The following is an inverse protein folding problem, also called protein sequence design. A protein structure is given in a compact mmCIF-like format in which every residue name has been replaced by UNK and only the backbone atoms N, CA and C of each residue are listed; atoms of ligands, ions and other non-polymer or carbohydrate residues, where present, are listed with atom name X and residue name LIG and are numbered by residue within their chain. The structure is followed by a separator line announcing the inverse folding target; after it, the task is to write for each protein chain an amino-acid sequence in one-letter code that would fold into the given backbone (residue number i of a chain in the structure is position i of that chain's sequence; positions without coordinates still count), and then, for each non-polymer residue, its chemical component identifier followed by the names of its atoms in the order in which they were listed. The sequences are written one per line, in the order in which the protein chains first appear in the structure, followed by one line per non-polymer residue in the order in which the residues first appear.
data_IF_951708528858
#
_entry.id   IF_951708528858
#
_cell.length_a   1.000
_cell.length_b   1.000
_cell.length_c   1.000
_cell.angle_alpha   90.00
_cell.angle_beta   90.00
_cell.angle_gamma   90.00
#
_symmetry.space_group_name_H-M   'P 1'
#
loop_
_entity.id
_entity.type
_entity.pdbx_description
1 polymer ?
#
# COMPACT_ATOMS: atom_id res chain seq x y z
N UNK A 1 -3.36 18.70 -44.83
CA UNK A 1 -2.77 17.38 -44.68
C UNK A 1 -4.02 15.81 -44.33
N UNK A 2 -5.19 16.12 -45.42
CA UNK A 2 -5.98 15.21 -45.20
C UNK A 2 -5.25 13.56 -44.95
N UNK A 3 -5.50 13.06 -44.28
CA UNK A 3 -5.68 11.49 -43.90
C UNK A 3 -6.76 10.85 -44.28
N UNK A 4 -6.40 10.73 -45.90
CA UNK A 4 -7.82 9.62 -45.99
C UNK A 4 -6.64 8.07 -46.31
N UNK A 5 -7.23 7.33 -45.83
CA UNK A 5 -7.24 6.25 -45.88
C UNK A 5 -7.29 4.72 -44.58
N UNK A 6 -8.23 4.81 -43.71
CA UNK A 6 -8.11 4.08 -42.81
C UNK A 6 -9.85 3.82 -43.05
N UNK A 7 -10.14 2.46 -43.36
CA UNK A 7 -11.75 2.35 -43.72
C UNK A 7 -12.06 2.58 -42.53
N UNK A 8 -12.80 3.01 -42.45
CA UNK A 8 -14.41 3.71 -41.08
C UNK A 8 -14.73 1.82 -40.54
N UNK A 9 -14.54 2.23 -39.19
CA UNK A 9 -15.48 0.79 -38.67
C UNK A 9 -16.47 0.81 -39.07
N UNK A 10 -17.35 1.74 -39.51
CA UNK A 10 -18.91 1.44 -40.24
C UNK A 10 -18.28 1.08 -41.54
N UNK A 11 -17.51 0.94 -41.92
CA UNK A 11 -17.25 0.33 -43.82
C UNK A 11 -16.53 -0.79 -43.28
N UNK A 12 -15.69 -1.66 -42.23
CA UNK A 12 -15.85 -2.47 -41.46
C UNK A 12 -17.40 -3.37 -40.71
N UNK A 13 -18.00 -2.64 -40.42
CA UNK A 13 -19.46 -3.41 -39.55
C UNK A 13 -20.24 -3.83 -41.14
N UNK A 14 -20.24 -3.04 -42.01
CA UNK A 14 -21.00 -3.04 -43.88
C UNK A 14 -19.93 -4.39 -44.31
N UNK A 15 -18.94 -4.22 -43.99
CA UNK A 15 -17.81 -5.65 -44.55
C UNK A 15 -18.47 -6.68 -43.60
N UNK A 16 -18.80 -6.74 -42.26
CA UNK A 16 -18.73 -7.73 -41.38
C UNK A 16 -20.65 -8.66 -41.44
N UNK A 17 -21.53 -7.87 -42.35
CA UNK A 17 -22.70 -7.71 -42.60
C UNK A 17 -23.82 -7.11 -41.18
N UNK A 18 -23.39 -6.20 -40.90
CA UNK A 18 -24.41 -5.28 -39.68
C UNK A 18 -24.25 -3.70 -39.50
N UNK A 19 -25.42 -3.11 -39.38
CA UNK A 19 -25.09 -1.94 -39.07
C UNK A 19 -25.44 -1.75 -37.69
N UNK A 20 -24.84 -0.74 -37.06
CA UNK A 20 -25.74 -0.10 -35.26
C UNK A 20 -26.81 0.17 -35.61
N UNK A 21 -27.32 -0.10 -34.80
CA UNK A 21 -28.63 0.64 -34.17
C UNK A 21 -28.71 1.31 -33.32
N UNK A 22 -29.51 3.09 -33.57
CA UNK A 22 -29.24 3.55 -32.74
C UNK A 22 -27.78 4.49 -32.47
N UNK A 23 -27.10 4.43 -33.57
CA UNK A 23 -25.92 5.23 -33.14
C UNK A 23 -25.63 6.35 -32.82
N UNK A 24 -26.88 7.33 -32.52
CA UNK A 24 -27.14 8.79 -31.92
C UNK A 24 -27.64 8.65 -30.69
N UNK A 25 -27.65 7.38 -30.38
CA UNK A 25 -27.92 7.01 -28.68
C UNK A 25 -26.49 6.63 -27.77
N UNK A 26 -25.32 6.23 -28.97
CA UNK A 26 -24.33 5.40 -28.46
C UNK A 26 -23.26 6.60 -27.32
N UNK A 27 -23.32 6.22 -26.56
CA UNK A 27 -22.26 6.97 -25.47
C UNK A 27 -21.18 7.81 -26.55
N UNK A 28 -20.85 8.93 -26.16
CA UNK A 28 -19.33 9.49 -26.48
C UNK A 28 -18.13 8.86 -26.10
N UNK A 29 -18.36 7.90 -25.08
CA UNK A 29 -17.20 7.52 -24.47
C UNK A 29 -17.01 5.85 -24.90
N UNK A 30 -17.43 5.48 -25.58
CA UNK A 30 -17.49 4.53 -26.52
C UNK A 30 -17.14 4.68 -28.04
N UNK A 31 -17.21 6.08 -28.26
CA UNK A 31 -16.79 5.80 -29.71
C UNK A 31 -15.40 6.66 -29.77
N UNK A 32 -14.68 5.85 -31.37
CA UNK A 32 -12.83 6.18 -30.81
C UNK A 32 -12.82 7.93 -31.25
N UNK A 33 -12.28 8.52 -31.04
CA UNK A 33 -11.64 10.33 -31.25
C UNK A 33 -11.44 10.15 -33.29
N UNK A 34 -10.51 8.68 -33.32
CA UNK A 34 -10.01 9.18 -34.14
C UNK A 34 -10.94 8.38 -35.71
N UNK A 35 -11.85 7.47 -35.40
CA UNK A 35 -12.50 7.01 -36.54
C UNK A 35 -14.14 7.43 -36.38
N UNK A 36 -14.30 8.31 -35.30
CA UNK A 36 -15.98 8.78 -35.02
C UNK A 36 -16.91 7.27 -35.11
N UNK A 37 -16.37 6.25 -34.93
CA UNK A 37 -17.52 5.33 -34.80
C UNK A 37 -17.05 4.22 -33.39
N UNK A 38 -18.15 3.24 -33.04
CA UNK A 38 -18.20 2.75 -31.72
C UNK A 38 -17.01 1.79 -31.85
N UNK A 39 -16.45 1.94 -30.96
CA UNK A 39 -15.13 1.18 -30.63
C UNK A 39 -14.44 -0.13 -31.10
N UNK A 40 -13.88 -0.74 -31.72
CA UNK A 40 -13.24 -2.06 -32.28
C UNK A 40 -11.89 -2.10 -31.32
N UNK A 41 -11.91 -3.78 -31.00
CA UNK A 41 -10.71 -3.79 -30.16
C UNK A 41 -9.63 -2.80 -29.51
N UNK A 42 -10.47 -2.24 -28.43
CA UNK A 42 -10.29 -0.87 -27.56
C UNK A 42 -8.78 -1.05 -26.67
N UNK A 43 -7.97 0.07 -27.52
CA UNK A 43 -7.10 0.13 -26.09
C UNK A 43 -6.97 1.15 -26.02
N UNK A 44 -6.55 1.15 -24.20
CA UNK A 44 -6.51 3.19 -23.66
C UNK A 44 -5.25 3.39 -23.21
N UNK A 45 -5.24 4.48 -23.44
CA UNK A 45 -3.82 5.18 -23.47
C UNK A 45 -3.39 5.19 -21.85
N UNK A 46 -2.41 4.97 -21.41
CA UNK A 46 -2.41 5.13 -20.14
C UNK A 46 -2.06 6.46 -19.33
N UNK A 47 -1.56 7.76 -19.82
CA UNK A 47 -1.33 8.76 -19.30
C UNK A 47 -2.83 9.42 -19.27
N UNK A 48 -3.59 9.34 -20.14
CA UNK A 48 -4.54 10.10 -20.20
C UNK A 48 -6.11 9.62 -20.31
N UNK A 49 -6.20 8.18 -20.33
CA UNK A 49 -7.28 7.52 -19.89
C UNK A 49 -8.24 7.29 -21.46
N UNK A 50 -7.79 7.77 -22.44
CA UNK A 50 -8.89 7.65 -23.16
C UNK A 50 -8.86 6.64 -23.93
N UNK A 51 -9.47 6.28 -24.64
CA UNK A 51 -9.74 4.91 -24.91
C UNK A 51 -9.65 5.14 -26.95
N UNK A 52 -9.63 4.16 -27.73
CA UNK A 52 -9.14 4.23 -29.16
C UNK A 52 -9.40 2.87 -29.81
N UNK A 53 -9.38 2.44 -31.15
CA UNK A 53 -9.45 1.41 -31.44
C UNK A 53 -7.98 0.96 -31.64
N UNK A 54 -7.82 -0.25 -31.34
CA UNK A 54 -6.53 -0.61 -32.07
C UNK A 54 -5.49 -0.25 -32.90
N UNK A 55 -6.28 -0.38 -34.21
CA UNK A 55 -5.84 -0.61 -35.26
C UNK A 55 -5.92 1.00 -35.85
N UNK A 56 -6.62 1.97 -34.96
CA UNK A 56 -6.59 3.56 -34.95
C UNK A 56 -5.25 4.36 -34.36
N UNK A 57 -4.95 3.52 -33.17
CA UNK A 57 -4.19 4.32 -32.24
C UNK A 57 -2.89 4.04 -32.58
N UNK A 58 -2.44 2.51 -33.21
CA UNK A 58 -1.03 2.24 -33.74
C UNK A 58 -0.51 2.91 -34.47
N UNK A 59 -1.23 3.62 -35.33
CA UNK A 59 -0.90 4.43 -36.58
C UNK A 59 0.20 5.31 -35.76
N UNK A 60 -0.20 5.87 -34.93
CA UNK A 60 0.12 7.30 -34.32
C UNK A 60 1.20 7.16 -33.52
N UNK A 61 2.26 8.18 -33.35
CA UNK A 61 3.49 8.13 -32.55
C UNK A 61 3.03 9.25 -31.17
N UNK A 62 1.92 9.87 -31.87
CA UNK A 62 1.51 10.71 -30.55
C UNK A 62 0.23 10.69 -30.14
N UNK A 63 -0.72 10.68 -28.63
CA UNK A 63 -1.52 10.80 -28.12
C UNK A 63 -2.73 11.62 -28.74
N UNK A 64 -3.94 11.47 -29.88
CA UNK A 64 -4.63 12.70 -30.47
C UNK A 64 -4.92 14.03 -28.92
N UNK A 65 -5.74 12.78 -27.91
CA UNK A 65 -6.08 13.82 -27.10
C UNK A 65 -4.87 14.83 -26.51
N UNK A 66 -3.77 14.17 -25.57
CA UNK A 66 -3.15 15.22 -24.98
C UNK A 66 -1.18 15.04 -25.16
N UNK A 67 -1.48 14.74 -26.48
CA UNK A 67 -0.06 14.89 -27.58
C UNK A 67 1.02 14.22 -26.48
N UNK A 68 0.88 13.12 -25.90
CA UNK A 68 1.81 12.19 -25.47
C UNK A 68 2.24 11.26 -26.38
N UNK A 69 3.61 10.84 -26.00
CA UNK A 69 4.28 9.73 -27.25
C UNK A 69 3.56 8.25 -26.57
N UNK A 70 3.69 7.38 -27.22
CA UNK A 70 3.02 6.36 -27.69
C UNK A 70 4.27 5.08 -28.38
N UNK A 71 5.26 5.61 -27.93
CA UNK A 71 6.56 4.73 -28.43
C UNK A 71 7.04 3.40 -28.13
N UNK A 72 6.47 2.99 -26.57
CA UNK A 72 6.66 2.22 -25.57
C UNK A 72 5.45 1.28 -25.88
N UNK A 73 5.33 -0.24 -25.36
CA UNK A 73 4.40 -0.93 -25.57
C UNK A 73 3.23 -0.60 -24.48
N UNK A 74 4.31 -0.04 -22.73
CA UNK A 74 3.43 0.18 -22.03
C UNK A 74 2.40 1.40 -22.12
N UNK A 75 3.01 2.20 -23.12
CA UNK A 75 1.90 3.10 -23.20
C UNK A 75 0.28 3.30 -23.79
N UNK A 76 -0.10 1.79 -24.01
CA UNK A 76 -1.15 1.52 -24.50
C UNK A 76 -1.43 0.04 -23.40
N UNK A 77 -2.42 0.32 -23.02
CA UNK A 77 -3.18 -1.12 -22.40
C UNK A 77 -4.54 -1.39 -22.50
N UNK A 78 -5.15 -2.70 -22.82
CA UNK A 78 -6.36 -3.07 -23.09
C UNK A 78 -7.16 -2.70 -22.33
N UNK A 79 -8.00 -2.11 -22.83
CA UNK A 79 -9.47 -1.11 -22.46
C UNK A 79 -9.90 -2.45 -21.52
N UNK A 80 -11.01 -1.50 -19.99
CA UNK A 80 -11.11 -2.25 -18.84
C UNK A 80 -12.66 -3.19 -19.47
N UNK A 81 -12.31 -4.44 -18.67
CA UNK A 81 -13.23 -5.15 -19.19
C UNK A 81 -14.42 -4.93 -19.26
N UNK A 82 -15.42 -3.85 -18.23
CA UNK A 82 -16.49 -3.61 -18.53
C UNK A 82 -16.95 -2.77 -19.94
N UNK A 83 -15.84 -1.72 -20.04
CA UNK A 83 -16.26 -0.96 -21.38
C UNK A 83 -16.25 -1.81 -22.33
N UNK A 84 -15.61 -3.05 -22.13
CA UNK A 84 -15.96 -3.72 -23.42
C UNK A 84 -17.45 -4.67 -23.64
N UNK A 85 -17.59 -5.01 -22.74
CA UNK A 85 -18.96 -5.78 -21.99
C UNK A 85 -20.16 -4.77 -22.69
N UNK A 86 -20.32 -3.08 -22.33
CA UNK A 86 -20.92 -2.29 -22.46
C UNK A 86 -21.04 -2.02 -23.94
N UNK A 87 -19.79 -1.67 -24.95
CA UNK A 87 -19.42 -2.14 -26.35
C UNK A 87 -20.22 -3.32 -26.64
N UNK A 88 -19.98 -4.98 -26.37
CA UNK A 88 -20.85 -5.81 -26.81
C UNK A 88 -22.30 -6.14 -26.85
N UNK A 89 -22.82 -4.76 -25.68
CA UNK A 89 -24.58 -4.91 -25.38
C UNK A 89 -24.41 -3.88 -26.58
N UNK A 90 -23.97 -3.35 -27.37
CA UNK A 90 -24.74 -2.32 -28.24
C UNK A 90 -25.44 -3.22 -29.29
N UNK A 91 -26.64 -2.82 -29.76
CA UNK A 91 -27.50 -3.25 -30.94
C UNK A 91 -26.99 -3.36 -32.09
N UNK A 92 -27.08 -4.31 -32.86
CA UNK A 92 -26.40 -4.64 -34.46
C UNK A 92 -27.99 -5.22 -35.00
N UNK A 93 -28.33 -4.60 -36.48
CA UNK A 93 -28.66 -5.46 -36.98
C UNK A 93 -28.18 -6.02 -38.16
N UNK A 94 -28.22 -7.40 -38.21
CA UNK A 94 -27.96 -8.31 -39.68
C UNK A 94 -28.02 -8.08 -41.10
N UNK A 95 -27.30 -7.15 -41.83
CA UNK A 95 -27.87 -6.90 -43.10
C UNK A 95 -28.68 -8.36 -44.14
N UNK A 96 -28.07 -9.31 -43.65
CA UNK A 96 -28.70 -10.83 -44.55
C UNK A 96 -29.77 -10.85 -44.29
N UNK A 97 -30.07 -11.67 -42.46
CA UNK A 97 -31.47 -11.67 -42.21
C UNK A 97 -32.34 -10.85 -41.28
N UNK A 98 -31.48 -9.36 -40.98
CA UNK A 98 -32.29 -8.31 -41.03
C UNK A 98 -32.88 -8.24 -39.08
N UNK A 99 -32.28 -9.29 -38.64
CA UNK A 99 -32.50 -9.75 -37.04
C UNK A 99 -31.52 -8.80 -36.18
N UNK A 100 -32.12 -8.47 -34.90
CA UNK A 100 -31.32 -7.22 -34.08
C UNK A 100 -30.75 -8.22 -33.22
N UNK A 101 -29.56 -8.10 -32.98
CA UNK A 101 -28.62 -8.77 -32.18
C UNK A 101 -27.77 -7.94 -31.38
N UNK A 102 -27.37 -8.40 -30.37
CA UNK A 102 -25.94 -7.62 -29.76
C UNK A 102 -24.58 -7.76 -30.09
N UNK A 103 -24.21 -6.71 -30.27
CA UNK A 103 -22.71 -6.57 -31.41
C UNK A 103 -21.49 -8.23 -30.80
N UNK A 104 -21.63 -8.62 -29.70
CA UNK A 104 -20.85 -9.26 -28.76
C UNK A 104 -21.11 -10.77 -30.09
N UNK A 105 -22.69 -11.25 -29.43
CA UNK A 105 -22.97 -12.16 -30.56
C UNK A 105 -23.15 -12.35 -31.76
N UNK A 106 -22.30 -11.31 -32.21
CA UNK A 106 -22.64 -11.11 -34.28
C UNK A 106 -22.04 -12.36 -34.87
N UNK A 107 -21.28 -12.33 -34.36
CA UNK A 107 -20.13 -13.39 -34.53
C UNK A 107 -20.32 -14.86 -34.74
N UNK A 108 -21.36 -15.10 -33.66
CA UNK A 108 -21.53 -16.92 -33.53
C UNK A 108 -22.97 -16.67 -34.23
N UNK A 109 -23.81 -15.40 -34.46
CA UNK A 109 -24.90 -15.46 -35.68
C UNK A 109 -24.59 -15.95 -36.68
N UNK A 110 -23.70 -15.09 -37.47
CA UNK A 110 -23.21 -15.51 -38.59
C UNK A 110 -22.88 -16.98 -38.99
N UNK A 111 -22.30 -17.42 -37.98
CA UNK A 111 -21.70 -18.84 -38.08
C UNK A 111 -22.85 -19.85 -37.89
N UNK A 112 -23.62 -19.60 -37.21
CA UNK A 112 -24.80 -20.72 -36.61
C UNK A 112 -25.97 -20.22 -37.14
N UNK A 113 -26.59 -19.30 -37.36
CA UNK A 113 -27.97 -18.95 -37.18
C UNK A 113 -28.31 -17.81 -38.41
N UNK A 114 -27.18 -17.18 -38.84
CA UNK A 114 -27.71 -15.99 -39.94
C UNK A 114 -28.54 -16.75 -41.10
N UNK A 115 -28.74 -18.13 -41.35
CA UNK A 115 -29.27 -18.69 -42.93
C UNK A 115 -30.99 -19.56 -42.27
N UNK A 116 -30.99 -19.33 -41.44
CA UNK A 116 -32.51 -20.01 -40.70
C UNK A 116 -33.79 -19.34 -40.88
N UNK A 117 -33.48 -17.55 -41.25
CA UNK A 117 -34.28 -16.76 -40.79
C UNK A 117 -34.42 -15.88 -42.05
N UNK A 118 -35.08 -16.46 -43.27
CA UNK A 118 -35.26 -15.54 -44.39
C UNK A 118 -36.46 -14.68 -43.56
N UNK A 119 -36.46 -13.47 -44.33
CA UNK A 119 -37.14 -12.22 -44.21
C UNK A 119 -37.81 -12.53 -44.18
N UNK A 120 -39.13 -12.55 -42.93
CA UNK A 120 -40.26 -12.71 -42.48
C UNK A 120 -40.99 -11.28 -43.12
N UNK A 121 -41.88 -10.82 -43.87
CA UNK A 121 -42.20 -9.54 -44.50
C UNK A 121 -43.42 -9.07 -43.38
N UNK A 122 -43.31 -7.53 -43.41
CA UNK A 122 -44.16 -6.94 -42.28
C UNK A 122 -45.30 -7.19 -42.22
N UNK A 123 -46.05 -8.69 -41.58
CA UNK A 123 -47.15 -8.54 -41.58
C UNK A 123 -47.52 -9.63 -41.10
N UNK A 124 -46.90 -10.07 -40.13
CA UNK A 124 -47.24 -10.64 -39.03
C UNK A 124 -46.62 -10.26 -37.39
N UNK A 125 -47.58 -9.09 -37.08
CA UNK A 125 -47.75 -8.53 -35.35
C UNK A 125 -48.60 -8.21 -34.89
N UNK A 126 -49.77 -9.35 -35.19
CA UNK A 126 -51.44 -9.57 -34.88
C UNK A 126 -51.59 -11.21 -34.36
N UNK A 127 -51.18 -11.79 -33.35
CA UNK A 127 -51.81 -13.01 -33.25
C UNK A 127 -51.36 -13.72 -31.88
N UNK A 128 -51.13 -12.99 -31.24
CA UNK A 128 -50.51 -13.39 -29.38
C UNK A 128 -51.77 -13.74 -28.69
N UNK A 129 -53.28 -13.54 -29.11
CA UNK A 129 -54.53 -13.66 -28.08
C UNK A 129 -55.02 -14.36 -29.28
N UNK A 130 -56.02 -15.60 -28.27
CA UNK A 130 -57.17 -16.36 -28.67
C UNK A 130 -56.70 -17.70 -29.52
N UNK A 131 -56.21 -18.67 -29.39
CA UNK A 131 -57.44 -19.93 -29.56
C UNK A 131 -56.97 -20.98 -28.26
N UNK A 132 -57.45 -20.83 -27.43
CA UNK A 132 -58.03 -21.92 -26.19
C UNK A 132 -58.97 -22.13 -26.69
N UNK A 133 -59.95 -23.45 -27.53
CA UNK A 133 -60.96 -23.49 -27.91
C UNK A 133 -60.96 -25.25 -28.88
N UNK A 134 -60.76 -25.89 -28.41
CA UNK A 134 -62.33 -27.21 -28.93
C UNK A 134 -61.38 -28.46 -30.05
N UNK A 135 -60.89 -29.07 -29.90
CA UNK A 135 -61.41 -30.41 -30.46
C UNK A 135 -60.30 -31.33 -31.08
N UNK A 136 -59.95 -32.56 -30.52
CA UNK A 136 -60.25 -33.93 -31.14
C UNK A 136 -59.10 -34.17 -32.73
N UNK A 137 -58.58 -35.34 -31.75
CA UNK A 137 -57.90 -36.78 -32.52
C UNK A 137 -57.34 -36.89 -34.04
N UNK A 138 -56.41 -37.30 -34.49
CA UNK A 138 -56.32 -38.74 -35.28
C UNK A 138 -54.76 -39.63 -34.64
N UNK A 139 -55.08 -40.39 -34.96
CA UNK A 139 -54.19 -41.66 -34.23
C UNK A 139 -52.76 -41.83 -35.32
N UNK A 140 -51.51 -42.41 -34.17
CA UNK A 140 -50.64 -43.21 -35.05
C UNK A 140 -49.44 -43.40 -33.80
N UNK A 141 -49.66 -44.88 -33.17
CA UNK A 141 -48.31 -45.21 -32.11
C UNK A 141 -47.12 -45.36 -32.95
N UNK A 142 -45.93 -44.79 -32.13
CA UNK A 142 -45.02 -45.37 -32.84
C UNK A 142 -43.47 -44.04 -31.66
N UNK A 143 -43.95 -43.01 -31.37
CA UNK A 143 -43.13 -42.02 -31.09
C UNK A 143 -42.59 -42.09 -29.66
N UNK A 144 -43.19 -42.71 -28.80
CA UNK A 144 -43.25 -42.22 -27.46
C UNK A 144 -42.40 -42.75 -26.45
N UNK A 145 -41.31 -43.06 -26.95
CA UNK A 145 -39.91 -44.07 -26.33
C UNK A 145 -39.00 -43.33 -26.39
N UNK A 146 -38.99 -42.44 -27.71
CA UNK A 146 -37.44 -41.53 -27.36
C UNK A 146 -37.97 -40.48 -26.72
N UNK A 147 -38.60 -39.59 -26.80
CA UNK A 147 -39.28 -38.50 -25.95
C UNK A 147 -39.12 -38.79 -24.83
N UNK A 148 -39.37 -39.73 -24.12
CA UNK A 148 -39.27 -39.54 -22.47
C UNK A 148 -37.73 -39.48 -22.10
N UNK A 149 -37.02 -40.26 -22.95
CA UNK A 149 -35.29 -40.52 -22.49
C UNK A 149 -34.95 -39.25 -22.77
N UNK A 150 -35.29 -38.49 -24.06
CA UNK A 150 -34.61 -37.20 -24.73
C UNK A 150 -34.92 -36.05 -23.51
N UNK A 151 -36.34 -35.93 -22.99
CA UNK A 151 -36.71 -34.48 -21.70
C UNK A 151 -36.14 -35.08 -20.35
N UNK A 152 -35.83 -36.31 -20.16
CA UNK A 152 -35.24 -36.96 -18.66
C UNK A 152 -33.92 -36.10 -18.85
N UNK A 153 -33.09 -36.67 -20.56
CA UNK A 153 -31.80 -36.11 -20.27
C UNK A 153 -31.43 -34.72 -20.62
N UNK A 154 -32.60 -33.44 -20.88
CA UNK A 154 -32.18 -32.31 -20.95
C UNK A 154 -32.03 -31.71 -19.72
N UNK A 155 -33.08 -32.19 -18.83
CA UNK A 155 -33.50 -32.25 -17.43
C UNK A 155 -32.02 -32.40 -16.17
N UNK A 156 -31.36 -33.44 -16.76
CA UNK A 156 -30.56 -33.64 -16.51
C UNK A 156 -28.92 -33.30 -16.66
N UNK A 157 -29.06 -32.71 -17.72
CA UNK A 157 -28.15 -32.26 -18.25
C UNK A 157 -28.31 -30.45 -17.62
N UNK A 158 -29.31 -29.61 -17.81
CA UNK A 158 -29.14 -28.57 -17.00
C UNK A 158 -29.01 -28.75 -15.53
N UNK A 159 -29.49 -29.69 -15.09
CA UNK A 159 -29.15 -29.67 -13.70
C UNK A 159 -27.44 -30.02 -13.36
N UNK A 160 -27.27 -30.60 -13.81
CA UNK A 160 -25.54 -30.50 -14.19
C UNK A 160 -24.71 -28.99 -14.39
N UNK A 161 -25.17 -28.14 -15.61
CA UNK A 161 -25.17 -27.45 -15.54
C UNK A 161 -25.12 -25.92 -14.55
N UNK A 162 -26.21 -26.26 -14.12
CA UNK A 162 -26.64 -25.76 -12.79
C UNK A 162 -25.63 -25.60 -11.68
N UNK A 163 -25.09 -26.57 -11.53
CA UNK A 163 -23.94 -26.93 -10.50
C UNK A 163 -22.81 -26.79 -11.08
N UNK A 164 -22.35 -27.22 -12.40
CA UNK A 164 -20.89 -26.52 -12.97
C UNK A 164 -21.18 -24.71 -12.62
N UNK A 165 -22.27 -24.21 -12.65
CA UNK A 165 -22.29 -22.31 -12.58
C UNK A 165 -21.88 -22.23 -11.09
N UNK A 166 -22.82 -22.90 -10.06
CA UNK A 166 -22.53 -22.69 -8.50
C UNK A 166 -21.30 -22.90 -8.36
N UNK A 167 -20.69 -24.08 -8.53
CA UNK A 167 -19.17 -24.06 -8.27
C UNK A 167 -18.39 -23.20 -8.74
N UNK A 168 -18.51 -22.79 -10.28
CA UNK A 168 -17.68 -21.74 -10.74
C UNK A 168 -17.65 -20.51 -9.71
N UNK A 169 -19.04 -20.33 -9.19
CA UNK A 169 -19.12 -18.83 -8.38
C UNK A 169 -18.61 -18.92 -7.06
N UNK A 170 -18.74 -20.06 -6.88
CA UNK A 170 -18.21 -20.69 -5.40
C UNK A 170 -16.32 -20.27 -5.48
N UNK A 171 -16.32 -20.65 -6.70
CA UNK A 171 -14.60 -20.69 -6.72
C UNK A 171 -14.29 -19.34 -7.15
N UNK A 172 -14.88 -18.70 -7.42
CA UNK A 172 -14.58 -16.80 -7.93
C UNK A 172 -14.89 -16.14 -6.70
N UNK A 173 -15.79 -16.61 -5.79
CA UNK A 173 -15.58 -15.92 -4.58
C UNK A 173 -14.72 -16.29 -3.15
N UNK A 174 -13.99 -17.86 -3.50
CA UNK A 174 -12.67 -17.65 -2.86
C UNK A 174 -11.70 -17.61 -3.49
N UNK A 175 -11.44 -17.12 -5.30
CA UNK A 175 -10.45 -16.69 -5.27
C UNK A 175 -9.98 -15.23 -5.04
N UNK A 176 -11.46 -14.43 -4.94
CA UNK A 176 -11.23 -13.01 -4.20
C UNK A 176 -11.00 -13.35 -2.70
N UNK A 177 -11.43 -13.56 -2.61
CA UNK A 177 -11.52 -14.06 -0.61
C UNK A 177 -9.49 -14.22 -0.46
N UNK A 178 -8.90 -15.08 -1.07
CA UNK A 178 -7.55 -15.25 -1.28
C UNK A 178 -6.80 -14.31 -1.42
N UNK A 179 -7.04 -13.69 -2.48
CA UNK A 179 -6.63 -12.07 -3.27
C UNK A 179 -6.67 -11.12 -2.11
N UNK A 180 -7.63 -10.80 -1.12
CA UNK A 180 -7.95 -9.95 -0.25
C UNK A 180 -7.12 -10.30 0.72
N UNK A 181 -6.87 -11.72 0.93
CA UNK A 181 -6.09 -12.37 2.17
C UNK A 181 -4.78 -12.03 1.94
N UNK A 182 -4.29 -11.99 0.76
CA UNK A 182 -3.04 -11.52 0.38
C UNK A 182 -2.76 -10.26 0.13
N UNK A 183 -3.24 -9.63 -0.33
CA UNK A 183 -3.03 -8.07 -0.16
C UNK A 183 -2.94 -7.54 1.54
N UNK A 184 -4.05 -8.24 2.24
CA UNK A 184 -3.78 -7.60 3.60
C UNK A 184 -2.75 -8.21 4.28
N UNK A 185 -2.16 -9.40 4.36
CA UNK A 185 -0.89 -9.65 4.28
C UNK A 185 0.11 -9.04 4.01
N UNK A 186 0.26 -8.82 3.01
CA UNK A 186 1.03 -7.83 1.83
C UNK A 186 1.28 -6.40 2.94
N UNK A 187 0.01 -6.08 2.70
CA UNK A 187 0.28 -4.87 3.59
C UNK A 187 0.56 -4.76 5.10
N UNK A 188 0.47 -5.87 5.77
CA UNK A 188 1.02 -6.31 7.17
C UNK A 188 2.61 -6.22 7.29
N UNK A 189 2.94 -7.04 6.18
CA UNK A 189 4.76 -7.56 5.71
C UNK A 189 5.09 -5.87 5.58
N UNK A 190 4.68 -5.19 4.98
CA UNK A 190 5.40 -4.03 4.51
C UNK A 190 4.88 -2.78 5.63
N UNK A 191 4.69 -2.67 6.77
CA UNK A 191 4.07 -1.95 7.65
C UNK A 191 5.14 -2.42 8.85
N UNK A 192 5.31 -3.73 8.53
CA UNK A 192 6.22 -4.45 9.56
C UNK A 192 7.70 -3.55 8.97
N UNK A 193 8.03 -4.43 7.88
CA UNK A 193 9.64 -3.82 7.32
C UNK A 193 9.69 -2.14 7.62
N UNK A 194 8.54 -1.33 7.67
CA UNK A 194 9.17 -0.15 7.63
C UNK A 194 9.06 0.75 8.93
N UNK A 195 8.25 -0.59 10.12
CA UNK A 195 8.63 -0.34 11.29
C UNK A 195 9.73 -0.68 12.12
N UNK A 196 10.35 -1.63 11.25
CA UNK A 196 11.64 -2.34 11.98
C UNK A 196 13.12 -0.97 11.37
N UNK A 197 12.46 -0.97 10.19
CA UNK A 197 13.76 0.57 9.63
C UNK A 197 13.75 1.77 10.78
N UNK A 198 12.46 2.01 10.95
CA UNK A 198 11.72 3.10 11.14
C UNK A 198 12.93 3.14 13.11
N UNK A 199 12.50 1.94 13.55
CA UNK A 199 13.29 1.78 14.84
C UNK A 199 14.36 1.72 14.79
N UNK A 200 15.24 0.91 13.92
CA UNK A 200 16.80 1.13 13.86
C UNK A 200 17.13 2.28 13.46
N UNK A 201 16.46 3.48 12.72
CA UNK A 201 16.95 5.05 12.70
C UNK A 201 16.96 5.33 14.05
N UNK A 202 15.77 5.17 14.25
CA UNK A 202 15.31 6.00 16.04
C UNK A 202 16.64 5.79 16.90
N UNK A 203 16.85 4.05 16.93
CA UNK A 203 17.82 3.68 17.57
C UNK A 203 19.19 4.12 17.37
N UNK A 204 19.73 4.15 16.26
CA UNK A 204 20.68 4.70 15.84
C UNK A 204 20.98 6.11 16.21
N UNK A 205 19.96 7.10 15.88
CA UNK A 205 19.85 8.78 16.52
C UNK A 205 19.94 8.55 18.24
N UNK A 206 19.71 7.74 18.43
CA UNK A 206 19.26 7.98 20.44
C UNK A 206 21.03 7.60 20.63
N UNK A 207 21.43 6.34 20.37
CA UNK A 207 22.98 6.03 20.47
C UNK A 207 24.00 6.80 19.93
N UNK A 208 24.10 7.71 18.97
CA UNK A 208 24.68 8.89 18.76
C UNK A 208 24.59 9.71 19.86
N UNK A 209 23.27 10.50 20.20
CA UNK A 209 23.38 11.21 21.21
C UNK A 209 23.83 10.62 22.50
N UNK A 210 23.29 9.66 22.91
CA UNK A 210 24.23 9.07 24.00
C UNK A 210 25.58 9.22 24.20
N UNK A 211 26.26 8.76 23.13
CA UNK A 211 27.52 8.54 22.94
C UNK A 211 28.26 9.62 22.77
N UNK A 212 27.75 10.86 21.95
CA UNK A 212 28.49 11.85 21.29
C UNK A 212 28.43 12.72 22.15
N UNK A 213 26.85 13.56 22.14
CA UNK A 213 26.33 14.46 22.67
C UNK A 213 26.52 14.49 25.00
N UNK A 214 25.90 13.40 24.93
CA UNK A 214 25.90 13.64 26.75
C UNK A 214 26.79 13.40 27.18
N UNK A 215 28.36 13.23 26.56
CA UNK A 215 29.52 12.77 27.56
C UNK A 215 30.10 14.42 27.08
N UNK A 216 29.98 15.11 25.98
CA UNK A 216 30.27 16.21 25.88
C UNK A 216 29.42 17.47 26.37
N UNK A 217 28.83 17.57 26.85
CA UNK A 217 27.17 18.13 27.42
C UNK A 217 27.67 18.06 28.74
N UNK A 218 28.20 16.99 29.52
CA UNK A 218 29.02 16.26 30.93
C UNK A 218 30.01 17.25 31.43
N UNK A 219 30.89 17.06 30.09
CA UNK A 219 32.40 17.65 30.16
C UNK A 219 32.46 18.82 29.96
N UNK A 220 31.56 20.34 29.58
CA UNK A 220 31.68 21.71 29.28
C UNK A 220 30.55 21.68 31.21
N UNK A 221 30.07 20.82 31.21
CA UNK A 221 28.76 21.27 32.33
C UNK A 221 29.95 21.02 33.59
N UNK A 222 30.79 19.94 33.60
CA UNK A 222 31.69 20.49 34.69
C UNK A 222 32.85 20.68 34.86
N UNK A 223 33.57 21.42 33.60
CA UNK A 223 34.32 22.18 33.15
C UNK A 223 33.52 23.41 33.58
N UNK A 224 32.79 23.63 33.38
CA UNK A 224 32.19 25.09 34.08
C UNK A 224 31.91 25.33 35.44
N UNK A 225 31.19 23.98 35.93
CA UNK A 225 31.50 23.99 37.72
C UNK A 225 32.80 24.34 38.31
N UNK A 226 33.44 23.31 37.60
CA UNK A 226 34.73 23.29 38.33
C UNK A 226 36.06 24.69 38.32
N UNK A 227 35.53 25.19 37.04
CA UNK A 227 35.92 26.81 36.80
C UNK A 227 35.32 27.88 37.93
N UNK A 228 34.24 27.60 38.40
CA UNK A 228 33.64 28.54 39.33
C UNK A 228 33.86 28.02 40.41
N UNK A 229 34.59 26.63 41.11
CA UNK A 229 35.53 26.47 41.98
C UNK A 229 36.14 27.37 42.74
N UNK A 230 36.82 27.66 42.22
CA UNK A 230 38.29 28.76 42.45
C UNK A 230 37.67 29.87 42.72
N UNK A 231 36.85 30.40 41.80
CA UNK A 231 36.15 31.78 42.47
C UNK A 231 35.08 31.61 43.44
N UNK A 232 34.33 30.72 43.69
CA UNK A 232 33.43 30.90 44.98
C UNK A 232 34.47 30.35 46.02
N UNK A 233 35.33 29.22 45.93
CA UNK A 233 36.76 29.54 47.02
C UNK A 233 37.42 30.66 47.33
N UNK A 234 37.44 31.59 46.68
CA UNK A 234 38.48 32.71 46.57
C UNK A 234 37.44 33.87 47.08
N UNK A 235 36.23 33.43 46.92
CA UNK A 235 35.02 34.69 47.73
C UNK A 235 34.34 34.38 48.86
N UNK A 236 34.76 32.69 49.23
CA UNK A 236 34.81 32.29 50.90
C UNK A 236 35.99 32.95 51.39
N UNK A 237 37.20 32.94 50.81
CA UNK A 237 38.30 33.76 51.90
C UNK A 237 38.56 35.28 52.27
N UNK A 238 37.84 35.94 50.91
CA UNK A 238 37.93 37.10 51.11
C UNK A 238 36.90 37.55 51.84
N UNK A 239 35.35 36.55 52.36
CA UNK A 239 34.87 37.23 53.13
C UNK A 239 35.31 36.70 54.69
N UNK A 240 35.77 35.53 54.75
CA UNK A 240 36.80 35.43 55.92
C UNK A 240 38.04 36.09 56.69
N UNK A 241 38.93 36.61 55.29
CA UNK A 241 39.59 37.78 55.63
C UNK A 241 39.03 39.15 56.20
N UNK A 242 38.10 39.29 55.49
CA UNK A 242 37.01 40.80 55.64
C UNK A 242 36.55 40.68 57.27
N UNK A 243 35.97 39.42 57.15
CA UNK A 243 35.62 39.07 58.77
C UNK A 243 36.38 39.31 60.01
N UNK A 244 37.71 38.25 59.62
CA UNK A 244 39.12 38.62 60.95
C UNK A 244 39.67 40.45 60.78
N UNK A 245 40.07 40.69 59.68
CA UNK A 245 39.77 42.25 59.67
C UNK A 245 38.97 43.23 60.33
N UNK A 246 37.36 42.93 60.12
CA UNK A 246 36.75 43.78 60.84
C UNK A 246 36.43 43.29 62.67
N UNK A 247 36.82 42.08 62.91
CA UNK A 247 37.16 41.55 64.59
C UNK A 247 38.68 42.59 64.59
N UNK A 248 39.58 42.48 63.82
CA UNK A 248 41.05 43.03 64.72
C UNK A 248 41.04 44.46 64.71
N UNK A 249 39.76 44.78 63.74
CA UNK A 249 40.06 46.51 63.48
C UNK A 249 39.61 47.33 64.76
N UNK A 250 38.83 46.48 65.52
CA UNK A 250 38.06 47.21 66.96
C UNK A 250 38.70 46.87 68.03
N UNK A 251 39.49 46.81 68.46
CA UNK A 251 40.74 46.59 70.12
C UNK A 251 39.86 47.41 70.96
N UNK A 252 38.61 47.17 71.25
CA UNK A 252 38.22 48.13 72.70
C UNK A 252 36.82 47.15 73.08
N UNK A 253 36.76 45.94 74.09
CA UNK A 253 35.98 45.63 74.22
C UNK A 253 34.10 45.51 74.79
N UNK A 254 34.64 47.25 75.16
CA UNK A 254 33.33 48.20 75.85
C UNK A 254 32.28 48.35 74.53
N UNK A 255 32.33 48.29 73.65
CA UNK A 255 31.68 49.10 72.48
C UNK A 255 31.08 48.02 71.45
N UNK A 256 31.26 47.29 71.50
CA UNK A 256 30.59 46.35 70.49
C UNK A 256 28.71 46.23 70.04
N UNK A 257 28.96 47.54 69.11
CA UNK A 257 27.29 47.78 68.97
C UNK A 257 26.76 46.81 68.14
N UNK A 258 25.62 46.20 68.60
CA UNK A 258 24.36 45.28 68.39
C UNK A 258 24.55 45.23 66.61
N UNK A 259 24.59 46.01 65.82
CA UNK A 259 25.17 46.60 64.88
C UNK A 259 25.98 45.16 63.95
N UNK A 260 26.81 45.77 64.46
CA UNK A 260 28.28 44.49 64.18
C UNK A 260 27.80 43.18 65.10
N UNK A 261 27.34 42.99 65.55
CA UNK A 261 26.77 41.65 65.66
C UNK A 261 25.82 40.96 64.80
N UNK A 262 24.68 41.79 64.54
CA UNK A 262 23.77 41.51 63.65
C UNK A 262 24.32 41.51 61.99
N UNK A 263 25.53 41.94 61.42
CA UNK A 263 25.73 42.42 59.98
C UNK A 263 26.87 41.22 60.43
N UNK A 264 27.72 40.34 61.41
CA UNK A 264 28.69 39.00 61.85
C UNK A 264 27.60 37.65 61.19
N UNK A 265 26.45 37.96 61.85
CA UNK A 265 25.11 36.58 62.08
C UNK A 265 24.72 37.01 60.11
N UNK A 266 24.22 37.93 59.57
CA UNK A 266 23.57 38.00 58.58
C UNK A 266 24.72 37.14 57.48
N UNK A 267 25.95 37.51 57.28
CA UNK A 267 27.74 36.97 56.67
C UNK A 267 27.08 35.70 57.23
N UNK A 268 27.62 34.75 58.25
CA UNK A 268 27.01 33.57 58.80
C UNK A 268 25.85 32.80 58.04
N UNK A 269 25.10 33.41 58.25
CA UNK A 269 23.82 32.80 57.59
C UNK A 269 23.35 32.86 56.10
N UNK A 270 24.20 33.57 55.80
CA UNK A 270 24.27 33.71 54.20
C UNK A 270 25.50 32.73 53.54
N UNK A 271 26.43 32.57 54.40
CA UNK A 271 27.48 31.60 54.03
C UNK A 271 26.76 30.09 54.10
N UNK A 272 26.27 29.86 55.35
CA UNK A 272 25.74 28.80 55.42
C UNK A 272 24.28 28.57 54.64
N UNK A 273 23.70 29.31 53.59
CA UNK A 273 22.84 29.41 52.81
C UNK A 273 23.50 28.53 51.58
N UNK A 274 24.73 29.52 51.63
CA UNK A 274 25.73 28.93 50.11
C UNK A 274 26.10 27.83 50.04
N UNK A 275 26.74 27.60 51.69
CA UNK A 275 26.82 25.48 51.74
C UNK A 275 26.03 25.08 51.68
N UNK A 276 24.97 25.13 51.87
CA UNK A 276 23.38 24.33 51.98
C UNK A 276 23.19 23.96 50.25
N UNK A 277 23.25 25.07 49.31
CA UNK A 277 22.63 24.94 48.33
C UNK A 277 23.68 24.65 47.55
N UNK A 278 24.98 24.63 47.78
CA UNK A 278 26.25 23.79 47.12
C UNK A 278 25.98 22.05 47.36
N UNK A 279 25.60 22.22 48.62
CA UNK A 279 25.13 20.28 49.25
C UNK A 279 24.21 19.90 48.49
N UNK A 280 23.15 20.17 48.24
CA UNK A 280 21.98 20.41 47.51
C UNK A 280 21.92 20.11 45.92
N UNK A 281 23.00 21.53 45.08
CA UNK A 281 23.52 20.61 44.11
C UNK A 281 24.69 19.55 43.50
N UNK A 282 25.30 19.36 44.24
CA UNK A 282 25.99 18.36 44.40
C UNK A 282 25.36 16.71 44.92
N UNK A 283 24.39 17.13 45.73
CA UNK A 283 23.44 15.52 46.52
C UNK A 283 22.47 15.22 45.14
N UNK A 284 22.20 16.17 44.11
CA UNK A 284 21.28 16.52 43.02
C UNK A 284 21.91 15.86 41.86
N UNK A 285 23.39 16.35 41.43
CA UNK A 285 24.02 15.64 40.66
C UNK A 285 24.56 14.41 40.94
N UNK A 286 24.85 13.89 41.88
CA UNK A 286 24.82 12.52 42.58
C UNK A 286 24.04 11.74 42.50
N UNK A 287 22.63 12.22 42.50
CA UNK A 287 21.50 10.99 42.31
C UNK A 287 21.68 10.86 40.74
N UNK A 288 21.35 12.40 39.93
CA UNK A 288 21.47 11.86 38.58
C UNK A 288 22.44 11.26 38.00
N UNK A 289 23.95 11.15 38.65
CA UNK A 289 24.80 10.66 38.22
C UNK A 289 24.42 8.66 38.47
N UNK A 290 23.63 8.34 39.52
CA UNK A 290 23.26 6.90 40.12
C UNK A 290 22.17 6.47 39.02
N UNK A 291 21.08 7.51 38.50
CA UNK A 291 19.90 7.43 38.02
C UNK A 291 20.57 7.06 36.27
N UNK A 292 21.60 7.44 35.79
CA UNK A 292 22.24 7.38 34.09
C UNK A 292 22.98 6.08 34.83
N UNK A 293 23.66 5.48 35.67
CA UNK A 293 24.37 4.49 36.17
C UNK A 293 23.21 3.27 36.26
N UNK A 294 21.91 3.57 36.61
CA UNK A 294 20.95 2.35 36.41
C UNK A 294 20.22 2.29 35.59
N UNK A 295 20.06 3.51 34.58
CA UNK A 295 19.49 3.22 32.89
C UNK A 295 20.76 2.18 32.34
N UNK A 296 22.05 2.97 32.39
CA UNK A 296 23.31 1.93 31.84
C UNK A 296 23.05 0.59 32.26
N UNK A 297 22.94 0.24 33.12
CA UNK A 297 22.80 -0.90 34.00
C UNK A 297 21.62 -2.15 33.00
N UNK A 298 20.26 -1.06 33.19
CA UNK A 298 19.20 -1.84 32.24
C UNK A 298 19.49 -1.91 31.02
N UNK A 299 19.66 -1.02 29.97
CA UNK A 299 20.51 -0.79 28.81
C UNK A 299 21.40 -2.19 28.33
N UNK A 300 22.07 -2.18 29.15
CA UNK A 300 23.04 -2.94 29.00
C UNK A 300 22.25 -4.85 29.24
N UNK A 301 21.69 -5.22 30.30
CA UNK A 301 21.31 -5.94 30.95
C UNK A 301 19.87 -6.54 29.88
N UNK A 302 19.66 -5.65 29.15
CA UNK A 302 18.45 -5.62 28.30
C UNK A 302 19.00 -6.66 26.62
N UNK A 303 20.68 -5.80 26.47
CA UNK A 303 21.30 -6.56 25.22
C UNK A 303 22.52 -7.71 25.67
N UNK A 304 22.05 -8.29 26.87
CA UNK A 304 22.87 -9.37 26.71
C UNK A 304 21.80 -10.62 26.37
N UNK A 305 22.01 -11.41 25.08
CA UNK A 305 21.13 -12.53 24.69
C UNK A 305 21.08 -13.55 25.68
N UNK A 306 19.71 -14.18 25.96
CA UNK A 306 20.08 -15.18 26.74
C UNK A 306 20.60 -16.35 26.46
N UNK A 307 20.95 -16.71 27.63
CA UNK A 307 21.74 -17.51 28.11
C UNK A 307 22.06 -19.05 26.67
N UNK A 308 21.22 -19.55 26.34
CA UNK A 308 20.80 -20.45 25.17
C UNK A 308 20.98 -20.20 23.72
N UNK A 309 21.14 -18.52 23.54
CA UNK A 309 21.60 -18.36 22.66
C UNK A 309 22.92 -18.14 22.18
N UNK A 310 23.81 -18.11 23.70
CA UNK A 310 25.60 -17.95 23.57
C UNK A 310 25.61 -19.30 23.97
N UNK A 311 24.76 -19.61 24.41
CA UNK A 311 25.44 -21.85 24.26
C UNK A 311 25.43 -22.31 22.73
N UNK A 312 23.60 -21.64 21.79
CA UNK A 312 24.06 -22.36 20.58
C UNK A 312 24.70 -21.57 19.55
N UNK A 313 25.21 -20.31 19.93
CA UNK A 313 26.06 -19.92 19.07
C UNK A 313 27.36 -20.34 19.69
N UNK A 314 28.28 -20.45 20.92
CA UNK A 314 29.32 -21.18 21.10
C UNK A 314 28.88 -22.74 20.31
N UNK A 315 28.37 -23.48 20.54
CA UNK A 315 28.22 -25.05 20.07
C UNK A 315 28.44 -24.87 18.25
N UNK A 316 27.92 -23.93 17.94
CA UNK A 316 27.56 -23.95 16.19
C UNK A 316 29.09 -23.49 16.03
N UNK A 317 29.67 -22.46 16.54
CA UNK A 317 31.33 -22.28 16.30
C UNK A 317 31.87 -23.48 16.01
N UNK A 318 32.33 -24.48 17.57
CA UNK A 318 32.89 -25.59 17.52
C UNK A 318 32.46 -26.61 16.63
N UNK A 319 31.32 -27.24 15.76
CA UNK A 319 31.00 -27.88 14.84
C UNK A 319 31.92 -27.58 13.83
N UNK A 320 31.38 -25.88 13.78
CA UNK A 320 32.34 -25.54 12.44
C UNK A 320 33.63 -25.47 11.97
N UNK A 321 34.60 -25.40 13.58
CA UNK A 321 35.52 -25.54 13.32
C UNK A 321 36.26 -26.87 13.39
N UNK A 322 35.66 -28.55 13.68
CA UNK A 322 35.69 -29.22 13.61
C UNK A 322 35.49 -29.82 12.14
N UNK A 323 34.24 -29.87 11.65
CA UNK A 323 33.77 -29.86 9.94
C UNK A 323 34.89 -29.12 9.06
N UNK A 324 35.84 -28.32 9.29
CA UNK A 324 36.87 -27.39 8.74
C UNK A 324 38.57 -28.07 9.09
N UNK A 325 38.38 -28.45 10.22
CA UNK A 325 39.50 -29.55 10.53
C UNK A 325 39.63 -30.90 9.73
N UNK A 326 38.03 -31.33 9.75
CA UNK A 326 37.42 -32.97 8.76
C UNK A 326 38.04 -32.64 7.21
N UNK A 327 37.66 -31.51 6.87
CA UNK A 327 38.01 -31.10 5.39
C UNK A 327 39.56 -30.94 5.22
N UNK A 328 40.02 -30.00 5.87
CA UNK A 328 40.97 -30.13 5.16
C UNK A 328 42.04 -31.37 5.82
N UNK A 329 42.09 -32.38 6.54
CA UNK A 329 42.62 -33.70 6.64
C UNK A 329 41.42 -34.47 5.16
N UNK A 330 40.52 -34.39 4.73
CA UNK A 330 40.44 -35.28 3.51
C UNK A 330 40.88 -34.88 2.21
N UNK A 331 41.38 -33.08 2.14
CA UNK A 331 42.04 -32.73 0.83
C UNK A 331 43.79 -33.11 0.97
N UNK A 332 44.39 -33.94 1.86
CA UNK A 332 45.42 -34.42 1.61
C UNK A 332 45.75 -35.42 1.34
N UNK A 333 44.57 -36.46 0.78
CA UNK A 333 44.63 -37.98 1.04
C UNK A 333 44.85 -37.81 -0.86
#
# INVERSE_FOLDING_TARGET
MMFRTTTSNRELALANNYTYINEDKISRSLICPICLDPLIDPQTHVSCENSFCNRCIRKLRQCPCCRASIMNPNDLKMTSHVIRNILDELEVQCNVCKQIINRGNFSIHIRNNCLDHSPISPEEEESFLNLSASSSTINSPTTIKNSIDEQQIEKHLSNVYRRIHTLESELFELKKAIYICLFVLSTIATLIFFGTIFSYVILSFLSVVFTQWVPSLIDVSVKFLFDFSPLITLFRVIFIALYFFLMCYKRRPSDINLLTIIICLIIVLFNLFILILHLIINHFNFLFIIFIIILMGKYFHVQIPNQEQIIAFVNNFVIQQQQQHQHNRRSQW
#
